data_IF_739563622081
#
_entry.id   IF_739563622081
#
_cell.length_a   1.000
_cell.length_b   1.000
_cell.length_c   1.000
_cell.angle_alpha   90.00
_cell.angle_beta   90.00
_cell.angle_gamma   90.00
#
_symmetry.space_group_name_H-M   'P 1'
#
loop_
_entity.id
_entity.type
_entity.pdbx_description
1 polymer ?
#
# COMPACT_ATOMS: atom_id res chain seq x y z
N UNK A 1 20.89 -7.55 -24.71
CA UNK A 1 20.52 -6.35 -26.06
C UNK A 1 19.53 -5.37 -25.85
N UNK A 2 19.72 -4.45 -25.56
CA UNK A 2 18.63 -3.73 -25.34
C UNK A 2 18.10 -3.09 -26.74
N UNK A 3 16.54 -2.86 -27.44
CA UNK A 3 16.70 -2.30 -28.69
C UNK A 3 15.37 -1.30 -28.64
N UNK A 4 15.50 -0.55 -29.30
CA UNK A 4 14.33 0.55 -29.18
C UNK A 4 13.44 0.37 -30.25
N UNK A 5 11.79 0.34 -30.15
CA UNK A 5 11.18 -0.88 -31.40
C UNK A 5 10.29 0.64 -31.75
N UNK A 6 9.86 0.97 -32.92
CA UNK A 6 8.59 2.15 -33.63
C UNK A 6 7.32 0.48 -32.58
N UNK A 7 6.28 1.98 -32.37
CA UNK A 7 5.28 1.40 -31.21
C UNK A 7 4.20 0.08 -32.33
N UNK A 8 4.57 0.62 -33.95
CA UNK A 8 3.13 0.03 -34.15
C UNK A 8 3.68 -1.89 -34.34
N UNK A 9 5.26 -1.99 -34.36
CA UNK A 9 6.00 -2.81 -34.70
C UNK A 9 6.00 -3.45 -33.38
N UNK A 10 6.22 -3.21 -32.42
CA UNK A 10 6.45 -3.62 -30.85
C UNK A 10 4.74 -4.15 -30.79
N UNK A 11 3.70 -3.61 -30.85
CA UNK A 11 2.56 -4.20 -31.04
C UNK A 11 2.05 -5.11 -32.03
N UNK A 12 2.12 -5.26 -32.97
CA UNK A 12 2.17 -6.36 -34.31
C UNK A 12 2.82 -7.29 -33.63
N UNK A 13 3.97 -7.12 -32.71
CA UNK A 13 4.92 -8.61 -32.95
C UNK A 13 4.38 -9.36 -31.44
N UNK A 14 3.77 -8.29 -30.35
CA UNK A 14 3.34 -8.73 -29.28
C UNK A 14 1.92 -9.39 -29.39
N UNK A 15 1.25 -9.13 -30.08
CA UNK A 15 0.14 -9.62 -30.86
C UNK A 15 0.04 -10.62 -31.61
N UNK A 16 0.49 -10.91 -32.10
CA UNK A 16 1.77 -12.12 -32.73
C UNK A 16 1.80 -13.38 -31.71
N UNK A 17 2.72 -12.75 -30.97
CA UNK A 17 2.82 -13.95 -29.97
C UNK A 17 1.89 -14.09 -29.07
N UNK A 18 0.98 -13.80 -29.08
CA UNK A 18 -0.41 -14.19 -28.52
C UNK A 18 0.05 -13.20 -26.59
N UNK A 19 0.68 -12.25 -26.79
CA UNK A 19 0.87 -11.60 -25.43
C UNK A 19 0.08 -9.97 -25.39
N UNK A 20 -1.44 -10.50 -25.10
CA UNK A 20 -2.47 -9.32 -25.20
C UNK A 20 -2.54 -8.26 -24.15
N UNK A 21 -1.35 -8.71 -23.15
CA UNK A 21 -1.33 -7.83 -22.11
C UNK A 21 -0.17 -6.76 -22.46
N UNK A 22 0.58 -7.18 -22.92
CA UNK A 22 2.27 -6.67 -23.25
C UNK A 22 1.14 -5.65 -24.85
N UNK A 23 0.86 -5.81 -25.42
CA UNK A 23 -0.14 -5.32 -26.62
C UNK A 23 -0.60 -4.02 -25.91
N UNK A 24 -1.69 -4.13 -24.79
CA UNK A 24 -2.34 -3.36 -24.31
C UNK A 24 -1.36 -2.59 -22.96
N UNK A 25 -0.34 -2.89 -22.56
CA UNK A 25 0.71 -2.01 -22.02
C UNK A 25 1.54 -1.16 -22.86
N UNK A 26 1.67 -1.57 -24.20
CA UNK A 26 1.95 -0.25 -25.09
C UNK A 26 1.55 0.40 -25.69
N UNK A 27 -0.11 0.50 -26.06
CA UNK A 27 -0.86 0.93 -26.43
C UNK A 27 -1.11 2.45 -25.06
N UNK A 28 -1.09 1.83 -23.96
CA UNK A 28 -1.50 2.79 -22.70
C UNK A 28 0.08 3.77 -22.42
N UNK A 29 1.16 3.55 -23.45
CA UNK A 29 2.37 4.66 -22.61
C UNK A 29 2.23 5.48 -23.79
N UNK A 30 2.57 6.95 -23.04
CA UNK A 30 2.43 7.87 -23.91
C UNK A 30 3.45 8.11 -24.90
N UNK A 31 2.99 8.38 -26.03
CA UNK A 31 3.31 8.89 -27.28
C UNK A 31 4.63 9.34 -27.55
N UNK A 32 5.15 10.25 -26.51
CA UNK A 32 6.48 11.00 -26.79
C UNK A 32 7.17 9.85 -26.11
N UNK A 33 7.20 8.59 -25.41
CA UNK A 33 7.81 7.69 -24.47
C UNK A 33 8.62 6.53 -25.74
N UNK A 34 9.33 6.13 -25.13
CA UNK A 34 10.42 5.22 -26.34
C UNK A 34 10.03 3.98 -25.81
N UNK A 35 10.01 3.12 -26.73
CA UNK A 35 9.39 1.82 -26.47
C UNK A 35 10.85 0.99 -26.66
N UNK A 36 11.33 0.26 -25.54
CA UNK A 36 12.43 -0.59 -25.55
C UNK A 36 12.24 -2.53 -25.28
N UNK A 37 12.81 -2.66 -25.97
CA UNK A 37 12.81 -4.26 -26.08
C UNK A 37 13.98 -5.06 -25.26
N UNK A 38 14.32 -5.83 -24.61
CA UNK A 38 15.46 -6.14 -23.97
C UNK A 38 15.68 -7.51 -24.55
N UNK A 39 16.67 -8.29 -24.88
CA UNK A 39 17.00 -9.76 -25.62
C UNK A 39 17.51 -10.13 -24.79
N UNK A 40 17.44 -11.07 -24.35
CA UNK A 40 18.13 -12.40 -23.47
C UNK A 40 18.31 -13.59 -24.07
N UNK A 41 19.76 -13.82 -24.64
CA UNK A 41 20.04 -14.60 -25.77
C UNK A 41 19.38 -14.31 -27.38
N UNK A 42 19.30 -15.53 -28.09
CA UNK A 42 18.50 -14.89 -29.59
C UNK A 42 17.11 -15.50 -29.18
N UNK A 43 16.46 -16.31 -28.31
CA UNK A 43 15.57 -17.32 -28.34
C UNK A 43 14.30 -16.18 -27.24
N UNK A 44 14.37 -15.11 -26.52
CA UNK A 44 14.06 -14.52 -25.93
C UNK A 44 13.90 -13.39 -25.32
N UNK A 45 12.77 -12.25 -25.72
CA UNK A 45 12.99 -10.66 -25.09
C UNK A 45 11.48 -10.29 -24.87
N UNK A 46 11.98 -9.20 -23.91
CA UNK A 46 10.76 -8.89 -23.65
C UNK A 46 10.55 -7.00 -23.83
N UNK A 47 9.62 -6.93 -23.52
CA UNK A 47 9.17 -5.13 -23.35
C UNK A 47 9.79 -4.80 -21.73
N UNK A 48 10.73 -3.75 -21.73
CA UNK A 48 11.33 -3.27 -20.32
C UNK A 48 11.81 -2.14 -20.68
N UNK A 49 11.41 -0.99 -19.40
CA UNK A 49 12.29 0.22 -19.10
C UNK A 49 13.74 -0.20 -19.24
N UNK A 50 14.46 -0.79 -17.72
CA UNK A 50 15.13 -1.35 -17.53
C UNK A 50 15.52 -0.75 -15.99
N UNK A 51 16.55 0.06 -15.50
CA UNK A 51 18.20 -0.88 -15.75
C UNK A 51 17.86 -2.45 -16.04
N UNK A 52 18.53 -2.68 -16.49
CA UNK A 52 18.88 -4.31 -16.51
C UNK A 52 20.58 -4.46 -16.40
N UNK A 53 20.86 -5.72 -15.83
CA UNK A 53 22.09 -6.14 -15.40
C UNK A 53 23.28 -6.57 -17.18
N UNK A 54 24.39 -6.28 -17.34
CA UNK A 54 25.19 -6.68 -18.42
C UNK A 54 24.74 -8.20 -18.58
N UNK A 55 24.16 -8.83 -17.90
CA UNK A 55 24.05 -10.53 -18.19
C UNK A 55 23.16 -10.96 -16.99
N UNK A 56 22.49 -11.90 -16.88
CA UNK A 56 21.89 -12.51 -16.08
C UNK A 56 23.02 -13.52 -15.03
N UNK A 57 23.99 -13.83 -15.90
CA UNK A 57 25.13 -14.86 -14.81
C UNK A 57 25.99 -13.41 -13.95
N UNK A 58 25.38 -12.03 -13.52
CA UNK A 58 25.57 -11.28 -12.77
C UNK A 58 24.85 -11.16 -11.58
N UNK A 59 23.71 -11.68 -11.56
CA UNK A 59 22.85 -12.04 -10.65
C UNK A 59 23.40 -12.93 -9.67
N UNK A 60 24.67 -13.32 -9.81
CA UNK A 60 24.73 -14.99 -8.74
C UNK A 60 23.73 -15.51 -8.12
N UNK A 61 24.21 -16.01 -7.31
CA UNK A 61 23.08 -17.32 -6.63
C UNK A 61 23.06 -16.98 -5.42
N UNK A 62 22.86 -15.60 -5.18
CA UNK A 62 22.15 -15.37 -4.08
C UNK A 62 20.81 -14.19 -4.03
N UNK A 63 19.93 -15.33 -4.71
CA UNK A 63 18.71 -14.91 -4.65
C UNK A 63 17.17 -15.95 -4.36
N UNK A 64 16.50 -15.61 -3.72
CA UNK A 64 15.31 -16.58 -3.68
C UNK A 64 13.65 -15.92 -4.26
N UNK A 65 13.01 -17.03 -4.94
CA UNK A 65 11.74 -16.59 -5.05
C UNK A 65 10.98 -16.73 -3.65
N UNK A 66 10.27 -15.84 -3.51
CA UNK A 66 9.44 -15.93 -1.85
C UNK A 66 8.01 -16.34 -1.92
N UNK A 67 7.42 -16.05 -3.17
CA UNK A 67 5.96 -16.46 -3.24
C UNK A 67 5.29 -15.92 -4.35
N UNK A 68 4.40 -16.92 -4.54
CA UNK A 68 3.05 -16.59 -5.98
C UNK A 68 2.01 -15.99 -5.02
N UNK A 69 1.55 -14.91 -5.98
CA UNK A 69 0.02 -14.52 -5.31
C UNK A 69 -1.02 -13.95 -6.29
N UNK A 70 -2.33 -13.92 -6.35
CA UNK A 70 -2.78 -13.42 -7.46
C UNK A 70 -2.64 -12.23 -7.62
N UNK A 71 -3.15 -11.58 -8.62
CA UNK A 71 -3.17 -10.33 -9.03
C UNK A 71 -3.80 -9.58 -10.11
N UNK A 72 -4.93 -8.99 -10.13
CA UNK A 72 -6.19 -8.93 -11.16
C UNK A 72 -5.61 -7.78 -12.04
N UNK A 73 -5.74 -7.79 -13.63
CA UNK A 73 -5.20 -6.96 -14.39
C UNK A 73 -5.61 -5.64 -14.63
N UNK A 74 -4.56 -4.65 -13.79
CA UNK A 74 -4.93 -3.24 -13.79
C UNK A 74 -5.60 -2.95 -12.28
N UNK A 75 -5.60 -4.11 -11.55
CA UNK A 75 -5.52 -3.83 -9.91
C UNK A 75 -7.54 -3.84 -10.23
N UNK A 76 -7.89 -4.45 -11.31
CA UNK A 76 -9.25 -4.35 -11.36
C UNK A 76 -10.42 -6.18 -11.09
N UNK A 77 -10.78 -5.89 -10.00
CA UNK A 77 -11.32 -7.47 -9.45
C UNK A 77 -12.34 -7.69 -10.61
N UNK A 78 -12.74 -7.02 -11.98
CA UNK A 78 -13.57 -7.61 -13.18
C UNK A 78 -12.59 -8.06 -13.93
N UNK A 79 -11.36 -7.78 -14.17
CA UNK A 79 -10.82 -8.10 -15.40
C UNK A 79 -10.09 -9.78 -14.65
N UNK A 80 -9.40 -10.08 -15.60
CA UNK A 80 -8.43 -11.72 -15.81
C UNK A 80 -7.63 -11.65 -14.12
N UNK A 81 -7.49 -12.46 -13.36
CA UNK A 81 -6.65 -12.64 -12.09
C UNK A 81 -4.83 -13.40 -12.80
N UNK A 82 -4.19 -12.45 -12.97
CA UNK A 82 -2.87 -12.90 -13.42
C UNK A 82 -2.13 -13.84 -11.99
N UNK A 83 -0.84 -14.51 -12.47
CA UNK A 83 0.43 -15.16 -11.38
C UNK A 83 1.43 -13.72 -11.18
N UNK A 84 1.58 -13.33 -10.26
CA UNK A 84 2.53 -12.56 -9.33
C UNK A 84 3.40 -13.09 -8.33
N UNK A 85 4.87 -13.46 -9.50
CA UNK A 85 5.81 -14.03 -8.78
C UNK A 85 6.69 -12.80 -8.07
N UNK A 86 7.55 -12.89 -6.56
CA UNK A 86 7.92 -11.90 -6.03
C UNK A 86 9.58 -13.06 -5.29
N UNK A 87 10.13 -12.35 -5.32
CA UNK A 87 11.38 -12.28 -5.24
C UNK A 87 12.82 -11.75 -4.67
N UNK A 88 13.79 -12.00 -4.05
CA UNK A 88 14.76 -11.08 -3.50
C UNK A 88 16.19 -11.33 -4.33
N UNK A 89 16.90 -10.43 -4.29
CA UNK A 89 18.12 -11.02 -4.50
C UNK A 89 19.10 -10.07 -4.06
N UNK A 90 20.48 -10.32 -3.80
CA UNK A 90 21.56 -9.79 -2.55
C UNK A 90 23.23 -9.45 -3.10
N UNK A 91 23.85 -9.04 -2.83
CA UNK A 91 25.16 -8.60 -2.99
C UNK A 91 26.09 -10.56 -2.55
N UNK A 92 25.56 -10.94 -1.30
CA UNK A 92 26.11 -11.76 -0.78
C UNK A 92 25.03 -13.21 -0.28
N UNK A 93 25.47 -14.46 -0.17
CA UNK A 93 25.28 -15.26 0.38
C UNK A 93 24.39 -14.76 1.62
N UNK A 94 25.35 -14.51 2.48
CA UNK A 94 25.46 -13.77 3.35
C UNK A 94 24.35 -13.04 4.12
N UNK A 95 23.95 -11.96 2.85
CA UNK A 95 22.97 -10.66 2.90
C UNK A 95 21.70 -11.44 2.86
N UNK A 96 21.60 -12.14 1.78
CA UNK A 96 20.82 -13.58 1.72
C UNK A 96 20.00 -13.85 2.60
N UNK A 97 20.74 -14.48 3.52
CA UNK A 97 20.40 -15.26 4.68
C UNK A 97 20.22 -14.56 5.71
N UNK A 98 20.83 -13.47 5.94
CA UNK A 98 20.41 -12.21 6.98
C UNK A 98 18.83 -11.54 7.15
N UNK A 99 18.62 -11.88 5.60
CA UNK A 99 17.40 -10.78 5.19
C UNK A 99 16.25 -11.96 5.22
N UNK A 100 16.52 -13.41 4.76
CA UNK A 100 15.33 -14.51 4.92
C UNK A 100 15.38 -14.39 6.84
N UNK A 101 16.40 -14.93 7.45
CA UNK A 101 16.35 -14.69 8.39
C UNK A 101 15.43 -13.47 10.26
N UNK A 102 15.52 -12.50 9.03
CA UNK A 102 14.80 -11.26 9.77
C UNK A 102 13.29 -11.67 9.28
N UNK A 103 13.05 -11.73 7.98
CA UNK A 103 11.52 -12.07 7.71
C UNK A 103 10.66 -13.44 8.59
N UNK A 104 11.37 -14.37 9.20
CA UNK A 104 11.10 -15.36 9.33
C UNK A 104 11.27 -14.90 11.60
N UNK A 105 11.75 -13.97 11.86
CA UNK A 105 11.71 -13.28 12.73
C UNK A 105 10.67 -12.53 13.24
N UNK A 106 10.59 -11.83 11.95
CA UNK A 106 9.66 -11.04 12.01
C UNK A 106 8.27 -11.64 12.08
N UNK A 107 7.82 -12.48 11.21
CA UNK A 107 6.68 -13.68 11.15
C UNK A 107 6.01 -14.25 12.56
N UNK A 108 7.09 -14.63 13.19
CA UNK A 108 7.06 -15.01 14.51
C UNK A 108 6.68 -13.76 15.66
N UNK A 109 6.70 -12.45 15.11
CA UNK A 109 6.72 -11.75 15.78
C UNK A 109 4.86 -10.51 15.34
N UNK A 110 4.54 -11.27 14.37
CA UNK A 110 3.42 -10.76 13.99
C UNK A 110 2.24 -10.59 14.50
N UNK A 111 2.06 -9.26 14.99
CA UNK A 111 0.87 -8.86 16.16
C UNK A 111 -0.48 -9.62 15.91
N UNK A 112 -0.74 -10.08 14.86
CA UNK A 112 -2.09 -10.80 14.80
C UNK A 112 -1.84 -12.40 15.17
N UNK A 113 -0.45 -12.77 15.46
CA UNK A 113 -0.60 -13.96 15.98
C UNK A 113 -0.20 -14.00 17.46
N UNK A 114 1.07 -12.79 17.60
CA UNK A 114 0.72 -13.08 18.91
C UNK A 114 -0.55 -12.28 19.43
N UNK A 115 -0.99 -11.38 19.09
CA UNK A 115 -2.31 -10.84 19.94
C UNK A 115 -3.38 -11.74 19.87
N UNK A 116 -3.41 -12.61 18.93
CA UNK A 116 -4.34 -14.27 19.12
C UNK A 116 -3.94 -15.14 20.33
N UNK A 117 -2.81 -15.26 19.80
CA UNK A 117 -2.30 -16.14 21.29
C UNK A 117 -2.17 -15.91 22.29
N UNK A 118 -1.97 -14.78 22.95
CA UNK A 118 -2.08 -13.80 24.03
C UNK A 118 -3.24 -13.71 24.73
N UNK A 119 -4.43 -14.01 23.79
CA UNK A 119 -5.81 -13.51 23.83
C UNK A 119 -5.63 -11.69 24.40
N UNK A 120 -5.47 -11.22 23.33
CA UNK A 120 -5.19 -9.67 23.59
C UNK A 120 -6.47 -8.75 23.11
N UNK A 121 -7.15 -9.80 21.67
CA UNK A 121 -7.85 -8.97 20.88
C UNK A 121 -8.33 -9.54 20.01
N UNK A 122 -9.50 -9.44 19.76
CA UNK A 122 -10.08 -10.15 18.81
C UNK A 122 -11.30 -9.35 17.46
N UNK A 123 -11.86 -9.43 15.96
CA UNK A 123 -12.00 -8.80 15.28
C UNK A 123 -13.60 -9.42 15.28
N UNK A 124 -14.58 -8.53 14.82
CA UNK A 124 -16.01 -8.89 14.02
C UNK A 124 -16.77 -8.91 13.46
N UNK A 125 -17.41 -9.00 12.38
CA UNK A 125 -18.15 -8.66 11.22
C UNK A 125 -18.89 -7.47 11.39
N UNK A 126 -19.71 -7.22 12.82
CA UNK A 126 -20.20 -6.37 12.78
C UNK A 126 -19.63 -5.06 13.25
N UNK A 127 -18.08 -5.17 13.55
CA UNK A 127 -17.13 -3.74 13.42
C UNK A 127 -16.44 -4.25 12.24
N UNK A 128 -15.82 -3.78 10.97
CA UNK A 128 -15.19 -4.26 10.51
C UNK A 128 -14.19 -3.46 10.48
N UNK A 129 -12.73 -3.86 10.54
CA UNK A 129 -11.26 -2.89 11.22
C UNK A 129 -11.57 -2.51 12.27
N UNK A 130 -12.14 -2.24 13.06
CA UNK A 130 -12.00 -2.24 14.14
C UNK A 130 -11.67 -3.21 15.25
N UNK A 131 -11.25 -2.67 16.79
CA UNK A 131 -10.33 -3.62 17.33
C UNK A 131 -11.19 -3.86 18.76
N UNK A 132 -12.08 -5.09 19.18
CA UNK A 132 -12.45 -5.67 20.39
C UNK A 132 -11.32 -6.04 21.74
N UNK A 133 -10.61 -4.77 22.20
CA UNK A 133 -9.31 -5.41 23.31
C UNK A 133 -10.01 -6.12 24.26
N UNK A 134 -9.56 -7.18 24.59
CA UNK A 134 -9.64 -7.79 25.83
C UNK A 134 -8.91 -7.48 27.27
N UNK A 135 -8.67 -7.39 28.15
CA UNK A 135 -8.42 -6.80 29.41
C UNK A 135 -7.14 -6.25 28.96
N UNK A 136 -6.36 -7.89 29.46
CA UNK A 136 -4.55 -7.63 28.82
C UNK A 136 -4.56 -6.64 27.88
N UNK A 137 -4.64 -6.89 26.59
CA UNK A 137 -5.01 -5.95 25.42
C UNK A 137 -5.04 -4.35 25.74
N UNK A 138 -6.01 -4.39 26.52
CA UNK A 138 -6.67 -2.92 26.37
C UNK A 138 -5.09 -2.06 27.34
N UNK A 139 -4.86 -2.83 28.91
CA UNK A 139 -3.60 -2.41 29.43
C UNK A 139 -2.63 -2.08 28.79
N UNK A 140 -1.82 -2.94 27.31
CA UNK A 140 -1.20 -2.95 26.77
C UNK A 140 -1.52 -1.57 25.74
N UNK A 141 -2.06 -1.34 24.86
CA UNK A 141 -3.14 0.29 24.40
C UNK A 141 -2.46 0.95 25.60
N UNK A 142 -3.12 0.70 26.60
CA UNK A 142 -2.81 2.31 27.72
C UNK A 142 -1.98 2.62 27.77
N UNK A 143 -1.02 1.79 27.96
CA UNK A 143 0.90 1.95 28.36
C UNK A 143 1.19 2.59 26.97
N UNK A 144 0.69 2.00 25.72
CA UNK A 144 1.42 2.54 24.32
C UNK A 144 0.87 4.12 24.44
N UNK A 145 -0.74 4.49 25.02
CA UNK A 145 -0.88 5.73 24.74
C UNK A 145 -0.42 6.96 25.65
N UNK A 146 -0.31 6.56 26.80
CA UNK A 146 0.60 6.96 28.29
C UNK A 146 2.33 7.43 27.89
N UNK A 147 2.95 6.40 27.01
CA UNK A 147 4.39 6.28 26.34
C UNK A 147 4.48 7.40 25.65
N UNK A 148 3.30 7.52 24.42
CA UNK A 148 3.34 8.81 23.48
C UNK A 148 2.76 9.99 24.17
N UNK A 149 2.21 10.30 24.57
CA UNK A 149 1.06 11.21 25.44
C UNK A 149 2.91 12.01 26.24
N UNK A 150 3.11 10.91 27.06
CA UNK A 150 4.83 11.40 27.71
C UNK A 150 5.90 11.85 26.57
N UNK A 151 6.15 11.25 25.81
CA UNK A 151 6.72 11.59 24.71
C UNK A 151 6.85 13.16 24.20
N UNK A 152 5.56 13.11 23.84
CA UNK A 152 4.85 14.41 23.40
C UNK A 152 4.84 15.61 24.23
N UNK A 153 4.50 15.13 25.38
CA UNK A 153 4.69 16.56 26.07
C UNK A 153 6.06 16.74 26.88
N UNK A 154 7.02 16.14 26.60
CA UNK A 154 8.76 16.17 27.09
C UNK A 154 9.26 17.22 25.66
N UNK A 155 8.51 16.77 24.22
CA UNK A 155 8.55 17.81 23.41
C UNK A 155 7.98 18.73 22.94
N UNK A 156 7.17 19.71 23.71
CA UNK A 156 6.49 20.72 23.92
C UNK A 156 5.21 20.19 23.28
N UNK A 157 4.72 19.61 22.72
CA UNK A 157 3.80 19.48 22.37
C UNK A 157 2.28 19.63 23.45
N UNK A 158 1.10 20.26 22.80
CA UNK A 158 -0.10 20.33 23.75
C UNK A 158 -1.04 19.16 23.29
N UNK A 159 -1.55 18.60 24.44
CA UNK A 159 -2.46 17.41 23.77
C UNK A 159 -3.96 18.51 23.80
N UNK A 160 -4.66 18.27 22.56
CA UNK A 160 -6.06 19.09 22.08
C UNK A 160 -7.37 17.89 21.87
N UNK A 161 -8.41 17.90 22.17
CA UNK A 161 -9.69 17.08 21.85
C UNK A 161 -10.61 18.26 21.16
N UNK A 162 -11.26 17.38 20.29
CA UNK A 162 -12.08 17.69 18.96
C UNK A 162 -12.97 16.61 18.77
N UNK A 163 -14.58 17.23 18.59
CA UNK A 163 -15.64 16.70 18.07
C UNK A 163 -15.31 15.54 17.26
N UNK A 164 -15.82 14.29 17.52
CA UNK A 164 -15.44 13.23 16.53
C UNK A 164 -16.59 13.17 15.41
N UNK A 165 -17.65 13.58 15.32
CA UNK A 165 -18.73 13.88 14.52
C UNK A 165 -18.55 15.65 14.24
N UNK A 166 -18.35 15.81 12.58
CA UNK A 166 -18.63 17.77 12.30
C UNK A 166 -19.24 17.53 11.27
N UNK A 167 -19.92 18.54 11.55
CA UNK A 167 -20.80 19.06 10.29
C UNK A 167 -19.97 19.00 8.82
N UNK A 168 -20.54 18.93 7.72
CA UNK A 168 -20.22 18.42 6.34
C UNK A 168 -19.33 19.80 5.45
N UNK A 169 -20.42 20.80 6.22
CA UNK A 169 -19.62 22.15 5.47
C UNK A 169 -17.81 22.54 6.12
N UNK A 170 -17.49 21.89 6.90
CA UNK A 170 -15.97 21.65 7.45
C UNK A 170 -15.40 20.79 6.59
N UNK A 171 -15.79 19.78 5.95
CA UNK A 171 -15.27 18.65 5.14
C UNK A 171 -15.25 19.39 3.69
N UNK A 172 -16.15 20.29 3.16
CA UNK A 172 -15.78 21.06 2.07
C UNK A 172 -15.07 21.70 1.70
N UNK A 173 -14.90 22.68 2.73
CA UNK A 173 -13.72 23.59 3.05
C UNK A 173 -12.72 23.10 3.21
N UNK A 174 -12.31 22.39 3.54
CA UNK A 174 -11.14 21.76 4.13
C UNK A 174 -10.71 20.82 2.60
N UNK A 175 -11.92 20.08 1.54
CA UNK A 175 -11.42 19.52 0.62
C UNK A 175 -11.59 18.10 0.61
N UNK A 176 -11.98 17.98 1.97
CA UNK A 176 -12.34 16.31 2.38
C UNK A 176 -13.12 15.36 1.86
N UNK A 177 -14.01 16.42 1.63
CA UNK A 177 -15.76 15.87 1.30
C UNK A 177 -15.34 15.66 -0.30
N UNK A 178 -14.86 16.07 -1.38
CA UNK A 178 -14.78 15.42 -2.71
C UNK A 178 -13.65 14.81 -2.71
N UNK A 179 -12.75 14.69 -1.65
CA UNK A 179 -11.65 13.22 -2.59
C UNK A 179 -12.23 11.84 -0.91
N UNK A 180 -12.52 11.91 -0.04
CA UNK A 180 -12.99 11.06 0.43
C UNK A 180 -14.49 11.00 1.16
N UNK A 181 -15.69 11.84 0.77
CA UNK A 181 -16.77 11.49 1.19
C UNK A 181 -17.99 10.18 0.34
N UNK A 182 -17.18 9.47 -0.39
CA UNK A 182 -17.71 8.40 -0.63
C UNK A 182 -17.31 7.18 0.44
N UNK A 183 -16.18 7.52 1.32
CA UNK A 183 -16.05 6.84 2.13
C UNK A 183 -15.85 7.14 3.29
N UNK A 184 -16.63 7.98 3.82
CA UNK A 184 -16.95 8.36 5.03
C UNK A 184 -18.22 8.29 5.74
N UNK A 185 -18.22 7.64 7.15
CA UNK A 185 -19.19 7.23 7.36
C UNK A 185 -20.32 8.65 8.02
N UNK A 186 -21.59 8.94 7.03
CA UNK A 186 -22.31 10.35 7.42
C UNK A 186 -23.47 9.06 7.90
N UNK A 187 -24.32 10.99 8.93
CA UNK A 187 -25.41 10.93 9.34
C UNK A 187 -25.99 11.71 9.39
N UNK A 188 -27.52 12.47 8.39
CA UNK A 188 -28.42 12.94 8.41
C UNK A 188 -29.14 13.06 9.52
N UNK A 189 -29.22 14.47 9.97
CA UNK A 189 -30.42 14.23 10.61
C UNK A 189 -31.64 14.84 10.73
N UNK A 190 -32.72 14.68 11.25
CA UNK A 190 -34.28 14.98 11.02
C UNK A 190 -34.54 16.64 9.91
N UNK A 191 -33.37 18.14 10.83
CA UNK A 191 -33.41 19.05 10.00
C UNK A 191 -32.57 18.50 8.95
N UNK A 192 -32.22 17.79 8.23
CA UNK A 192 -31.49 17.68 6.70
C UNK A 192 -30.16 17.88 6.83
N UNK A 193 -29.12 17.93 8.13
CA UNK A 193 -28.03 18.35 8.16
C UNK A 193 -27.33 17.49 8.24
N UNK A 194 -25.67 17.45 7.49
CA UNK A 194 -25.72 16.20 7.13
C UNK A 194 -23.73 15.97 8.35
N UNK A 195 -23.74 15.38 9.36
CA UNK A 195 -22.81 15.00 9.96
C UNK A 195 -21.88 13.91 9.44
N UNK A 196 -20.40 13.75 9.61
CA UNK A 196 -19.85 13.14 9.20
C UNK A 196 -18.86 12.75 10.51
N UNK A 197 -18.66 11.05 10.56
CA UNK A 197 -17.45 10.83 10.96
C UNK A 197 -16.08 11.65 10.77
N UNK A 198 -15.20 11.95 11.25
CA UNK A 198 -13.99 12.71 10.82
C UNK A 198 -12.88 11.81 10.74
N UNK A 199 -12.41 11.61 9.10
CA UNK A 199 -11.82 10.73 8.49
C UNK A 199 -10.48 11.14 9.20
N UNK A 200 -9.86 12.58 9.01
CA UNK A 200 -8.53 13.24 9.73
C UNK A 200 -9.00 14.34 10.43
N UNK A 201 -7.87 14.23 11.48
CA UNK A 201 -8.25 15.40 12.66
C UNK A 201 -7.53 16.69 12.53
N UNK A 202 -7.00 16.97 11.07
CA UNK A 202 -6.12 17.99 10.89
C UNK A 202 -7.45 18.83 10.69
N UNK A 203 -8.73 18.85 10.15
CA UNK A 203 -9.33 20.19 10.45
C UNK A 203 -10.08 20.52 11.10
N UNK A 204 -10.32 19.81 12.57
CA UNK A 204 -11.10 20.13 13.58
C UNK A 204 -9.73 20.81 14.57
N UNK A 205 -7.97 20.21 14.35
CA UNK A 205 -7.23 21.47 14.72
C UNK A 205 -6.99 22.08 14.84
N UNK A 206 -7.31 22.92 12.94
CA UNK A 206 -7.11 24.19 12.38
C UNK A 206 -7.98 24.88 12.95
N UNK A 207 -9.43 24.51 14.00
CA UNK A 207 -10.31 25.29 14.40
C UNK A 207 -9.95 25.72 15.61
N UNK A 208 -9.30 25.11 16.07
CA UNK A 208 -8.84 25.28 17.83
C UNK A 208 -7.71 26.06 17.43
N UNK A 209 -7.04 25.95 16.61
CA UNK A 209 -6.08 27.14 15.99
C UNK A 209 -6.26 28.09 15.72
N UNK A 210 -7.52 28.54 15.03
CA UNK A 210 -7.89 29.40 14.93
C UNK A 210 -8.70 30.25 15.82
N UNK A 211 -9.10 29.54 17.14
CA UNK A 211 -9.05 30.61 18.20
C UNK A 211 -7.86 31.39 18.84
N UNK A 212 -7.13 30.80 18.47
CA UNK A 212 -5.92 31.75 18.91
C UNK A 212 -4.88 31.20 20.15
N UNK A 213 -4.92 30.11 19.50
CA UNK A 213 -4.29 29.01 20.86
C UNK A 213 -2.61 29.53 20.15
#
# INVERSE_FOLDING_TARGET
KKEVWPRDKAITHFKKLGEKYKAEIIEAIPKNEELSVYHHGDTWHDLCRGPHLASSGKIGKAFKLTKVSGAYWRGDSNNEMLQRIYGTCWSSQKDLDDYLHRLEEAEKRDHRKLGKEMNLFHFREESPGSVFWHEKGWVLFQRLVEYMRMKQRLAGYKEINTPELLDKTLWEKSGHWEKFGEHMFTSETPDEKIFAVKPMNCPGCVQVFNQGL
#
